data_IF_659947147997
#
_entry.id   IF_659947147997
#
_cell.length_a   1.000
_cell.length_b   1.000
_cell.length_c   1.000
_cell.angle_alpha   90.00
_cell.angle_beta   90.00
_cell.angle_gamma   90.00
#
_symmetry.space_group_name_H-M   'P 1'
#
loop_
_entity.id
_entity.type
_entity.pdbx_description
1 polymer ?
#
# COMPACT_ATOMS: atom_id res chain seq x y z
N UNK A 1 10.84 -6.49 -11.32
CA UNK A 1 10.86 -4.92 -11.59
C UNK A 1 11.89 -4.76 -12.73
N UNK A 2 10.88 -4.06 -13.95
CA UNK A 2 11.37 -4.73 -15.37
C UNK A 2 12.63 -3.42 -15.49
N UNK A 3 13.44 -4.26 -16.24
CA UNK A 3 14.50 -3.14 -16.94
C UNK A 3 15.47 -2.95 -15.91
N UNK A 4 15.42 -3.12 -14.60
CA UNK A 4 16.79 -2.91 -13.66
C UNK A 4 17.63 -4.01 -13.20
N UNK A 5 19.05 -3.47 -13.34
CA UNK A 5 20.22 -4.40 -12.58
C UNK A 5 19.59 -5.03 -11.35
N UNK A 6 19.90 -5.95 -10.82
CA UNK A 6 20.23 -6.64 -9.64
C UNK A 6 20.35 -6.41 -8.39
N UNK A 7 20.85 -4.54 -8.46
CA UNK A 7 21.71 -3.88 -7.65
C UNK A 7 21.34 -2.42 -8.20
N UNK A 8 20.76 -1.45 -7.32
CA UNK A 8 21.47 -0.11 -7.92
C UNK A 8 22.57 0.82 -6.87
N UNK A 9 23.91 0.78 -7.08
CA UNK A 9 24.27 1.45 -6.54
C UNK A 9 24.63 3.13 -6.61
N UNK A 10 24.63 3.97 -5.63
CA UNK A 10 24.27 5.34 -5.44
C UNK A 10 26.02 5.62 -4.49
N UNK A 11 26.92 5.78 -5.32
CA UNK A 11 27.88 6.67 -4.27
C UNK A 11 28.20 7.38 -3.33
N UNK A 12 27.37 8.34 -3.56
CA UNK A 12 26.91 9.17 -2.23
C UNK A 12 25.16 9.29 -1.91
N UNK A 13 24.93 9.15 -0.70
CA UNK A 13 23.62 9.42 -0.06
C UNK A 13 23.36 9.43 1.67
N UNK A 14 22.08 9.78 1.77
CA UNK A 14 22.32 10.27 3.35
C UNK A 14 21.82 8.32 3.69
N UNK A 15 21.91 8.06 4.50
CA UNK A 15 22.16 6.92 5.23
C UNK A 15 20.40 7.00 6.68
N UNK A 16 19.64 6.26 5.94
CA UNK A 16 18.72 5.57 7.03
C UNK A 16 18.77 4.13 7.55
N UNK A 17 18.61 3.65 8.56
CA UNK A 17 19.07 2.55 8.94
C UNK A 17 17.62 1.81 10.03
N UNK A 18 17.81 0.65 10.17
CA UNK A 18 16.79 0.03 10.60
C UNK A 18 17.18 0.00 12.25
N UNK A 19 16.13 -0.17 12.74
CA UNK A 19 14.67 -0.27 13.22
C UNK A 19 13.98 1.23 12.61
N UNK A 20 13.05 0.93 11.15
CA UNK A 20 12.41 1.64 11.21
C UNK A 20 10.70 1.34 11.32
N UNK A 21 10.50 2.08 12.31
CA UNK A 21 8.94 2.07 12.56
C UNK A 21 7.75 2.33 11.78
N UNK A 22 7.78 1.24 11.08
CA UNK A 22 6.53 1.78 9.85
C UNK A 22 5.37 -0.08 10.16
N UNK A 23 4.39 0.65 9.80
CA UNK A 23 3.77 -1.36 9.72
C UNK A 23 4.48 -2.35 8.82
N UNK A 24 4.39 -3.66 8.59
CA UNK A 24 4.58 -4.46 7.89
C UNK A 24 4.15 -4.23 6.04
N UNK A 25 5.62 -3.92 5.55
CA UNK A 25 4.85 -3.78 4.00
C UNK A 25 4.40 -4.92 3.51
N UNK A 26 3.52 -4.73 2.35
CA UNK A 26 2.23 -5.55 1.70
C UNK A 26 3.94 -6.55 0.91
N UNK A 27 5.22 -5.96 0.22
CA UNK A 27 5.62 -6.52 -0.24
C UNK A 27 6.98 -5.77 0.04
N UNK A 28 8.26 -6.18 0.09
CA UNK A 28 9.81 -5.65 0.29
C UNK A 28 10.46 -5.46 -0.75
N UNK A 29 10.98 -4.44 -1.43
CA UNK A 29 11.26 -4.81 -3.30
C UNK A 29 12.31 -3.88 -3.19
N UNK A 30 13.27 -3.60 -2.09
CA UNK A 30 14.33 -3.10 -2.30
C UNK A 30 15.11 -2.96 -0.45
N UNK A 31 16.18 -3.69 -0.39
CA UNK A 31 16.84 -3.26 0.39
C UNK A 31 17.73 -2.67 0.16
N UNK A 32 18.56 -1.52 1.53
CA UNK A 32 19.50 -0.88 0.81
C UNK A 32 20.79 -1.52 1.84
N UNK A 33 22.01 -1.66 1.51
CA UNK A 33 22.94 -1.68 2.40
C UNK A 33 23.51 -0.47 2.82
N UNK A 34 24.55 0.23 3.94
CA UNK A 34 25.21 1.30 3.94
C UNK A 34 26.50 1.23 4.26
N UNK A 35 27.68 1.96 3.58
CA UNK A 35 29.13 1.40 3.79
C UNK A 35 29.10 1.38 5.44
N UNK A 36 28.28 2.41 6.62
CA UNK A 36 28.51 2.51 7.64
C UNK A 36 28.04 0.73 8.54
N UNK A 37 27.55 -0.24 7.92
CA UNK A 37 26.83 -1.33 8.25
C UNK A 37 25.61 -1.85 8.44
N UNK A 38 24.92 -0.52 8.14
CA UNK A 38 23.49 -0.23 8.28
C UNK A 38 22.63 -0.92 7.39
N UNK A 39 21.42 -1.67 7.37
CA UNK A 39 20.76 -1.91 6.36
C UNK A 39 18.89 -1.35 6.58
N UNK A 40 18.60 -1.04 5.49
CA UNK A 40 16.81 -0.44 5.32
C UNK A 40 16.12 -0.86 4.28
N UNK A 41 14.92 -1.07 4.58
CA UNK A 41 13.49 -1.16 4.13
C UNK A 41 13.29 -0.18 3.49
N UNK A 42 14.07 -0.27 1.63
CA UNK A 42 14.25 1.46 0.89
C UNK A 42 13.15 1.13 -0.35
N UNK A 43 12.42 -0.30 -0.33
CA UNK A 43 11.61 0.85 -1.17
C UNK A 43 10.80 -0.79 -1.40
N UNK A 44 9.36 -0.40 -0.87
CA UNK A 44 8.36 -1.19 -0.35
C UNK A 44 6.88 -0.60 -0.77
N UNK A 45 6.05 -1.77 -0.50
CA UNK A 45 4.59 -1.36 -0.97
C UNK A 45 3.67 -1.21 -0.08
N UNK A 46 2.52 -0.36 -0.09
CA UNK A 46 1.10 -0.79 0.60
C UNK A 46 -0.20 -0.84 -0.40
N UNK A 47 -1.26 -1.49 0.36
CA UNK A 47 -2.40 -0.99 0.19
C UNK A 47 -2.77 -0.22 0.97
N UNK A 48 -3.80 0.61 0.66
CA UNK A 48 -5.20 1.60 1.67
C UNK A 48 -6.30 1.66 1.04
N UNK A 49 -7.18 1.11 0.91
CA UNK A 49 -8.63 1.13 0.25
C UNK A 49 -8.38 0.86 -1.01
N UNK A 50 -8.74 1.34 -1.94
CA UNK A 50 -8.54 1.35 -3.68
C UNK A 50 -7.10 1.68 -4.05
N UNK A 51 -6.05 2.08 -2.89
CA UNK A 51 -5.03 3.69 -3.42
C UNK A 51 -4.11 2.39 -2.82
N UNK A 52 -2.48 2.59 -3.77
CA UNK A 52 -1.43 1.89 -3.89
C UNK A 52 -0.39 2.70 -2.90
N UNK A 53 0.16 2.47 -2.81
CA UNK A 53 1.24 3.51 -2.16
C UNK A 53 2.82 2.48 -2.55
N UNK A 54 3.44 3.40 -2.95
CA UNK A 54 4.93 2.98 -2.98
C UNK A 54 6.08 4.10 -2.11
N UNK A 55 6.89 3.04 -1.26
CA UNK A 55 7.79 4.83 -0.47
C UNK A 55 9.05 3.93 -1.04
N UNK A 56 9.68 4.74 -1.74
CA UNK A 56 11.46 4.35 -2.30
C UNK A 56 12.45 5.46 -1.66
N UNK A 57 13.21 5.36 -0.77
CA UNK A 57 14.18 5.83 0.18
C UNK A 57 15.31 6.95 -0.64
N UNK A 58 15.88 6.82 -1.98
CA UNK A 58 16.90 7.64 -2.20
C UNK A 58 16.34 9.09 -3.13
N UNK A 59 16.86 10.36 -2.57
CA UNK A 59 16.55 11.65 -3.00
C UNK A 59 17.30 12.36 -1.77
N UNK A 60 18.63 12.27 -1.23
CA UNK A 60 18.70 13.79 -0.52
C UNK A 60 18.84 14.62 -1.34
N UNK A 61 18.73 15.74 -0.99
CA UNK A 61 18.88 16.99 -1.88
C UNK A 61 20.09 17.73 -1.95
N UNK A 62 20.97 16.71 -1.01
CA UNK A 62 22.60 17.32 -1.31
C UNK A 62 23.12 16.76 -2.48
N UNK A 63 22.87 15.42 -2.81
CA UNK A 63 23.20 14.83 -4.20
C UNK A 63 22.34 14.84 -5.71
N UNK A 64 22.95 14.52 -6.38
CA UNK A 64 22.35 14.23 -7.61
C UNK A 64 21.38 13.29 -7.99
N UNK A 65 20.76 12.19 -6.67
CA UNK A 65 20.39 10.99 -6.88
C UNK A 65 18.93 10.89 -7.98
N UNK A 66 18.15 12.16 -7.90
CA UNK A 66 17.37 12.05 -9.19
C UNK A 66 17.90 12.28 -10.69
N UNK A 67 18.93 12.44 -11.06
CA UNK A 67 19.97 12.70 -12.12
C UNK A 67 20.05 11.04 -12.31
N UNK A 68 20.27 9.84 -11.31
CA UNK A 68 20.67 8.08 -11.68
C UNK A 68 19.17 7.99 -12.68
N UNK A 69 19.44 7.16 -13.69
CA UNK A 69 18.93 7.00 -14.74
C UNK A 69 17.99 5.61 -13.70
N UNK A 70 18.81 4.95 -12.90
CA UNK A 70 17.86 3.74 -12.27
C UNK A 70 16.80 4.22 -11.42
N UNK A 71 17.05 5.25 -10.57
CA UNK A 71 16.31 5.77 -9.55
C UNK A 71 15.02 6.62 -10.12
N UNK A 72 15.47 7.20 -11.56
CA UNK A 72 14.52 7.35 -12.48
C UNK A 72 13.21 6.13 -13.04
N UNK A 73 14.11 5.69 -13.65
CA UNK A 73 13.29 3.84 -13.96
C UNK A 73 12.58 3.72 -12.57
N UNK A 74 13.17 3.19 -11.92
CA UNK A 74 12.23 2.83 -10.30
C UNK A 74 10.79 4.01 -10.34
N UNK A 75 11.05 5.30 -10.21
CA UNK A 75 10.17 6.14 -10.33
C UNK A 75 8.89 6.07 -11.13
N UNK A 76 9.23 6.13 -12.27
CA UNK A 76 8.79 5.32 -14.00
C UNK A 76 7.79 3.77 -13.50
N UNK A 77 8.43 3.26 -13.10
CA UNK A 77 7.56 1.83 -13.01
C UNK A 77 6.63 1.71 -11.54
N UNK A 78 7.08 2.27 -10.60
CA UNK A 78 6.29 2.92 -9.62
C UNK A 78 5.16 3.17 -10.00
N UNK A 79 5.63 4.55 -10.89
CA UNK A 79 4.16 5.68 -11.43
C UNK A 79 2.89 4.72 -12.14
N UNK A 80 3.75 3.56 -13.07
CA UNK A 80 2.56 3.08 -14.00
C UNK A 80 2.14 1.55 -12.71
N UNK A 81 2.58 1.31 -11.93
CA UNK A 81 2.23 0.53 -10.72
C UNK A 81 1.67 0.71 -10.20
N UNK A 82 1.43 2.02 -9.80
CA UNK A 82 0.36 2.83 -8.96
C UNK A 82 -0.49 3.24 -9.51
N UNK A 83 -0.83 3.28 -10.99
CA UNK A 83 -1.95 3.48 -11.78
C UNK A 83 -3.42 3.25 -10.97
N UNK A 84 -4.36 4.01 -11.20
CA UNK A 84 -5.58 3.77 -10.57
C UNK A 84 -6.06 2.60 -10.90
N UNK A 85 -6.78 1.66 -10.83
CA UNK A 85 -7.64 0.20 -11.23
C UNK A 85 -9.30 1.17 -10.90
N UNK A 86 -9.79 0.52 -12.08
CA UNK A 86 -11.30 0.87 -12.36
C UNK A 86 -12.26 0.03 -11.29
N UNK A 87 -12.27 0.63 -9.94
CA UNK A 87 -12.14 -0.27 -8.89
C UNK A 87 -13.89 0.07 -8.42
N UNK A 88 -14.69 -0.88 -7.85
CA UNK A 88 -16.12 -0.30 -7.36
C UNK A 88 -16.16 0.47 -6.44
N UNK A 89 -16.65 1.79 -6.58
CA UNK A 89 -16.76 2.70 -5.42
C UNK A 89 -17.21 2.00 -3.84
N UNK A 90 -16.56 1.79 -3.17
CA UNK A 90 -16.55 1.40 -2.09
C UNK A 90 -17.90 2.35 -0.91
N UNK A 91 -19.07 1.36 -0.66
CA UNK A 91 -20.12 2.22 0.13
C UNK A 91 -20.07 1.84 1.14
N UNK A 92 -20.22 2.37 2.14
CA UNK A 92 -20.27 1.96 3.52
C UNK A 92 -21.49 2.87 4.41
N UNK A 93 -21.81 2.05 5.36
CA UNK A 93 -23.11 2.86 6.25
C UNK A 93 -24.12 1.33 6.02
N UNK A 94 -25.51 2.42 6.45
CA UNK A 94 -26.76 0.91 6.50
C UNK A 94 -27.28 0.93 4.94
N UNK A 95 -27.35 -0.48 4.60
CA UNK A 95 -27.61 -0.99 3.38
C UNK A 95 -29.60 -0.73 3.60
N UNK A 96 -29.70 0.11 2.63
CA UNK A 96 -31.57 0.30 2.85
C UNK A 96 -32.44 -0.89 2.42
N UNK A 97 -31.68 -1.31 1.53
CA UNK A 97 -32.37 -2.58 0.69
C UNK A 97 -31.34 -4.17 1.39
N UNK A 98 -32.43 -5.33 1.89
CA UNK A 98 -31.52 -6.51 2.01
C UNK A 98 -31.17 -6.89 0.63
N UNK A 99 -29.89 -7.57 0.29
CA UNK A 99 -29.49 -8.33 -0.56
C UNK A 99 -30.57 -9.91 -0.78
N UNK A 100 -31.01 -9.93 0.34
CA UNK A 100 -31.60 -11.28 -0.12
C UNK A 100 -33.43 -11.16 0.63
N UNK A 101 -34.45 -11.42 0.63
CA UNK A 101 -35.85 -11.61 1.68
C UNK A 101 -35.03 -11.50 2.90
N UNK A 102 -35.48 -10.92 3.80
CA UNK A 102 -35.92 -10.82 5.41
C UNK A 102 -37.42 -11.85 5.34
N UNK A 103 -36.96 -13.03 6.05
CA UNK A 103 -38.23 -14.36 6.12
C UNK A 103 -38.67 -12.95 7.27
N UNK A 104 -40.70 -12.74 7.08
CA UNK A 104 -41.35 -12.32 7.77
C UNK A 104 -40.54 -11.95 9.32
N UNK A 105 -40.31 -10.45 9.52
CA UNK A 105 -39.58 -9.39 10.39
C UNK A 105 -40.92 -9.30 11.54
N UNK A 106 -42.33 -9.59 11.45
CA UNK A 106 -43.10 -9.71 12.25
C UNK A 106 -43.01 -11.20 13.21
N UNK A 107 -42.67 -12.13 12.23
CA UNK A 107 -42.24 -13.67 12.96
C UNK A 107 -41.97 -13.96 14.16
N UNK A 108 -40.82 -12.58 14.30
CA UNK A 108 -39.65 -12.98 15.50
C UNK A 108 -39.26 -11.82 16.53
N UNK A 109 -40.58 -10.57 16.65
CA UNK A 109 -41.30 -9.63 17.57
C UNK A 109 -41.95 -10.06 18.24
N UNK A 110 -42.12 -9.91 19.83
CA UNK A 110 -42.42 -10.18 21.07
C UNK A 110 -43.92 -10.03 20.55
N UNK A 111 -43.97 -8.79 19.81
CA UNK A 111 -45.94 -8.76 19.22
C UNK A 111 -46.46 -10.00 18.63
N UNK A 112 -45.68 -11.05 18.19
CA UNK A 112 -46.28 -12.16 17.38
C UNK A 112 -46.47 -12.85 17.71
N UNK A 113 -46.03 -13.32 19.47
CA UNK A 113 -45.83 -14.38 20.10
C UNK A 113 -46.94 -14.04 21.14
N UNK A 114 -47.65 -13.10 20.98
CA UNK A 114 -48.87 -12.49 21.93
C UNK A 114 -50.26 -12.94 21.33
N UNK A 115 -50.00 -12.85 19.84
CA UNK A 115 -51.48 -12.95 18.85
C UNK A 115 -52.10 -14.58 18.63
N UNK A 116 -50.47 -15.44 19.04
CA UNK A 116 -51.51 -16.77 18.97
C UNK A 116 -51.73 -17.55 20.13
N UNK A 117 -53.34 -17.02 20.23
CA UNK A 117 -54.81 -17.65 20.96
C UNK A 117 -55.65 -18.10 20.45
#
# INVERSE_FOLDING_TARGET
>A
VEGLPDRIELEHEEMYGETFIIPNPDELIFISWFEGGEVFRSGFTYRRGCGKVFYFRPGHEAFPTFFNKYVQKVIINAVKWARPLNMPKVQLGEIKESIMPIANPTLNVIEGLHNKK
#
